data_IF_839754938335
#
_entry.id   IF_839754938335
#
_cell.length_a   1.000
_cell.length_b   1.000
_cell.length_c   1.000
_cell.angle_alpha   90.00
_cell.angle_beta   90.00
_cell.angle_gamma   90.00
#
_symmetry.space_group_name_H-M   'P 1'
#
loop_
_entity.id
_entity.type
_entity.pdbx_description
1 polymer ?
#
# COMPACT_ATOMS: atom_id res chain seq x y z
N UNK A 1 9.69 23.51 -7.87
CA UNK A 1 9.62 22.53 -7.07
C UNK A 1 8.59 21.62 -7.54
N UNK A 2 8.52 20.52 -7.96
CA UNK A 2 7.56 19.71 -8.38
C UNK A 2 6.70 19.24 -7.35
N UNK A 3 5.75 19.80 -7.69
CA UNK A 3 4.25 18.92 -6.64
C UNK A 3 4.31 17.50 -7.46
N UNK A 4 5.22 16.79 -6.38
CA UNK A 4 4.54 15.34 -6.39
C UNK A 4 3.25 14.67 -6.08
N UNK A 5 2.68 14.86 -7.26
CA UNK A 5 0.86 14.77 -7.66
C UNK A 5 0.22 13.04 -6.62
N UNK A 6 0.51 13.13 -5.59
CA UNK A 6 0.21 11.72 -4.71
C UNK A 6 -1.29 12.00 -4.62
N UNK A 7 -2.11 10.79 -4.98
CA UNK A 7 -3.55 10.38 -5.13
C UNK A 7 -4.10 9.66 -3.70
N UNK A 8 -5.02 9.60 -3.22
CA UNK A 8 -5.71 8.83 -2.34
C UNK A 8 -6.73 8.66 -3.18
N UNK A 9 -6.91 7.11 -3.36
CA UNK A 9 -7.91 6.29 -3.88
C UNK A 9 -8.48 5.69 -3.25
N UNK A 10 -10.18 4.89 -3.93
CA UNK A 10 -10.64 3.66 -3.97
C UNK A 10 -10.04 2.69 -4.64
N UNK A 11 -9.90 1.45 -4.17
CA UNK A 11 -10.14 0.37 -5.09
C UNK A 11 -11.32 -0.33 -5.47
N UNK A 12 -12.11 -0.74 -6.44
CA UNK A 12 -13.12 -0.78 -6.64
C UNK A 12 -13.29 -2.33 -6.23
N UNK A 13 -14.44 -2.70 -5.93
CA UNK A 13 -15.00 -4.08 -5.47
C UNK A 13 -14.37 -5.15 -6.64
N UNK A 14 -15.02 -4.59 -7.74
CA UNK A 14 -14.94 -5.60 -9.00
C UNK A 14 -13.21 -6.15 -9.30
N UNK A 15 -12.34 -5.22 -8.95
CA UNK A 15 -10.51 -5.67 -8.34
C UNK A 15 -10.77 -7.09 -7.80
N UNK A 16 -11.33 -7.34 -6.44
CA UNK A 16 -11.33 -7.72 -6.02
C UNK A 16 -12.25 -9.79 -6.52
N UNK A 17 -13.11 -9.31 -7.22
CA UNK A 17 -14.04 -10.16 -7.80
C UNK A 17 -13.35 -10.96 -8.78
N UNK A 18 -12.72 -9.94 -9.65
CA UNK A 18 -12.14 -10.42 -10.77
C UNK A 18 -10.90 -11.05 -10.52
N UNK A 19 -9.97 -10.57 -9.47
CA UNK A 19 -8.64 -11.66 -8.84
C UNK A 19 -9.10 -12.45 -7.21
N UNK A 20 -10.24 -13.59 -7.25
CA UNK A 20 -9.93 -13.76 -5.97
C UNK A 20 -9.25 -14.57 -5.31
N UNK A 21 -7.98 -14.91 -6.21
CA UNK A 21 -7.03 -15.66 -5.71
C UNK A 21 -5.78 -15.13 -4.76
N UNK A 22 -6.04 -13.65 -4.71
CA UNK A 22 -5.08 -12.74 -4.82
C UNK A 22 -4.53 -12.86 -2.83
N UNK A 23 -3.48 -13.23 -2.41
CA UNK A 23 -2.98 -13.80 -1.27
C UNK A 23 -2.38 -12.41 -0.49
N UNK A 24 -2.73 -12.41 0.95
CA UNK A 24 -2.31 -11.35 1.70
C UNK A 24 -2.53 -9.87 1.46
N UNK A 25 -3.68 -9.48 0.84
CA UNK A 25 -4.37 -7.90 0.61
C UNK A 25 -5.06 -7.61 1.15
N UNK A 26 -5.36 -6.58 1.72
CA UNK A 26 -6.78 -5.54 2.49
C UNK A 26 -7.63 -5.73 1.12
N UNK A 27 -8.89 -6.48 1.13
CA UNK A 27 -10.25 -6.32 0.48
C UNK A 27 -10.99 -5.17 1.42
N UNK A 28 -11.62 -4.26 0.24
CA UNK A 28 -12.42 -3.12 0.28
C UNK A 28 -13.94 -3.56 0.02
N UNK A 29 -14.28 -4.27 0.75
CA UNK A 29 -15.71 -4.70 0.21
C UNK A 29 -16.48 -4.04 1.12
N UNK A 30 -18.09 -3.42 0.46
CA UNK A 30 -18.83 -3.36 0.85
C UNK A 30 -20.43 -4.56 1.52
N UNK A 31 -19.51 -5.62 1.64
CA UNK A 31 -20.64 -6.81 1.68
C UNK A 31 -19.65 -7.57 2.29
N UNK A 32 -18.52 -7.37 2.96
CA UNK A 32 -17.76 -8.08 3.89
C UNK A 32 -17.98 -7.87 5.17
N UNK A 33 -18.60 -8.80 6.58
CA UNK A 33 -19.00 -8.39 7.83
C UNK A 33 -18.26 -7.26 8.36
N UNK A 34 -16.80 -6.83 7.65
CA UNK A 34 -16.83 -5.63 8.44
C UNK A 34 -16.88 -4.36 7.71
N UNK A 35 -17.60 -4.08 6.54
CA UNK A 35 -17.67 -3.03 5.84
C UNK A 35 -16.40 -1.71 5.69
N UNK A 36 -15.36 -2.29 5.72
CA UNK A 36 -14.15 -1.87 5.84
C UNK A 36 -13.49 -1.38 3.89
N UNK A 37 -13.85 -0.19 4.47
CA UNK A 37 -13.46 0.64 3.06
C UNK A 37 -11.86 1.02 3.56
N UNK A 38 -10.93 0.95 2.34
CA UNK A 38 -9.54 1.24 2.53
C UNK A 38 -9.35 2.58 1.59
N UNK A 39 -8.41 3.10 1.85
CA UNK A 39 -7.70 4.31 1.19
C UNK A 39 -6.16 3.93 0.86
N UNK A 40 -5.73 4.13 -0.49
CA UNK A 40 -4.82 3.55 -1.19
C UNK A 40 -3.99 5.13 -1.76
N UNK A 41 -2.61 5.72 -1.09
CA UNK A 41 -1.56 6.37 -1.80
C UNK A 41 -2.00 5.63 -3.24
N UNK A 42 -1.59 6.50 -3.92
CA UNK A 42 -0.94 6.27 -5.16
C UNK A 42 0.42 6.90 -5.43
N UNK A 43 1.52 6.07 -5.81
CA UNK A 43 2.91 6.68 -6.48
C UNK A 43 3.06 5.59 -7.75
N UNK A 44 4.03 5.95 -8.44
CA UNK A 44 4.97 5.49 -9.22
C UNK A 44 6.26 4.81 -9.12
N UNK A 45 6.45 3.59 -9.92
CA UNK A 45 7.52 2.91 -10.01
C UNK A 45 7.54 2.27 -11.12
N UNK A 46 8.75 2.14 -11.76
CA UNK A 46 8.71 1.04 -12.89
C UNK A 46 7.69 1.20 -13.79
N UNK A 47 7.20 2.15 -14.23
CA UNK A 47 5.96 2.38 -15.06
C UNK A 47 4.33 1.44 -14.67
N UNK A 48 4.60 1.02 -13.33
CA UNK A 48 3.52 0.54 -12.42
C UNK A 48 2.90 1.55 -11.35
N UNK A 49 1.19 1.77 -11.60
CA UNK A 49 1.16 2.61 -10.59
C UNK A 49 1.36 1.40 -8.97
N UNK A 50 1.23 2.05 -8.01
CA UNK A 50 1.66 1.29 -6.79
C UNK A 50 0.44 2.02 -5.99
N UNK A 51 -0.20 0.92 -4.83
CA UNK A 51 -1.15 1.29 -4.35
C UNK A 51 -0.83 1.05 -2.87
N UNK A 52 -0.47 1.72 -2.10
CA UNK A 52 -0.33 1.76 -0.88
C UNK A 52 -1.45 1.94 0.45
N UNK A 53 -2.18 0.89 1.43
CA UNK A 53 -3.33 1.22 2.05
C UNK A 53 -3.16 1.84 2.77
N UNK A 54 -3.50 2.97 3.87
CA UNK A 54 -3.99 3.36 4.69
C UNK A 54 -4.91 2.41 5.53
N UNK A 55 -4.30 2.09 7.05
CA UNK A 55 -5.20 1.43 7.15
C UNK A 55 -5.25 2.34 9.17
N UNK A 56 -6.05 2.28 9.80
CA UNK A 56 -6.23 2.51 11.14
C UNK A 56 -5.54 2.28 12.25
N UNK A 57 -4.84 1.19 12.15
CA UNK A 57 -4.07 0.45 12.93
C UNK A 57 -2.74 -0.38 12.53
N UNK A 58 -1.31 -0.22 12.58
CA UNK A 58 -0.48 -0.89 12.05
C UNK A 58 0.75 -0.86 12.92
N UNK A 59 1.58 -2.14 13.31
CA UNK A 59 2.22 -2.75 14.16
C UNK A 59 3.34 -1.79 13.66
N UNK A 60 4.56 -1.00 13.83
CA UNK A 60 5.88 -0.81 12.83
C UNK A 60 6.87 -1.05 14.15
N UNK A 61 6.53 -1.66 14.82
CA UNK A 61 7.72 -2.51 15.37
C UNK A 61 9.40 -2.59 14.51
N UNK A 62 10.53 -1.69 15.37
CA UNK A 62 11.48 -1.41 14.50
C UNK A 62 12.03 -3.39 14.32
N UNK A 63 12.18 -4.08 15.03
CA UNK A 63 12.71 -5.45 14.79
C UNK A 63 12.48 -6.41 13.52
N UNK A 64 11.83 -5.48 12.67
CA UNK A 64 11.29 -6.02 11.49
C UNK A 64 11.72 -5.30 10.37
N UNK A 65 12.38 -3.91 10.70
CA UNK A 65 12.88 -2.76 10.12
C UNK A 65 11.39 -2.13 9.04
N UNK A 66 11.61 -1.11 8.42
CA UNK A 66 10.71 -0.67 8.25
C UNK A 66 9.47 -0.87 6.63
N UNK A 67 8.73 -1.33 7.41
CA UNK A 67 7.48 -2.16 7.18
C UNK A 67 6.11 -0.43 6.60
N UNK A 68 6.15 -0.06 6.98
CA UNK A 68 5.47 1.33 6.57
C UNK A 68 5.65 2.20 7.51
N UNK A 69 4.71 3.48 7.68
CA UNK A 69 4.96 5.20 7.65
C UNK A 69 3.61 5.45 8.59
N UNK A 70 3.81 5.60 9.82
CA UNK A 70 3.50 6.43 10.59
C UNK A 70 2.48 7.79 10.17
N UNK A 71 1.08 7.61 10.01
CA UNK A 71 0.00 8.60 9.71
C UNK A 71 -1.07 8.88 11.02
N UNK A 72 -0.83 9.28 12.29
CA UNK A 72 -1.62 9.31 13.26
C UNK A 72 -2.55 10.18 12.96
N UNK A 73 -4.18 9.92 13.92
CA UNK A 73 -5.19 10.72 13.86
C UNK A 73 -5.31 10.91 14.64
N UNK A 74 -6.36 12.02 15.41
CA UNK A 74 -7.31 12.15 16.49
C UNK A 74 -7.45 11.01 17.26
N UNK A 75 -8.20 9.91 16.64
CA UNK A 75 -8.64 9.19 16.90
C UNK A 75 -8.18 7.81 16.87
N UNK A 76 -7.00 7.99 16.09
CA UNK A 76 -6.64 6.63 15.13
C UNK A 76 -4.91 6.63 15.51
N UNK A 77 -3.91 6.78 16.76
CA UNK A 77 -2.81 7.22 17.06
C UNK A 77 -1.69 6.30 16.30
N UNK A 78 -2.28 4.70 15.84
CA UNK A 78 -1.69 3.70 15.56
C UNK A 78 -1.96 3.35 13.62
N UNK A 79 -2.89 4.62 13.35
CA UNK A 79 -2.66 4.68 11.86
C UNK A 79 -1.41 4.73 10.84
N UNK A 80 -1.32 4.16 9.97
CA UNK A 80 -0.41 4.50 8.84
C UNK A 80 -0.57 3.61 7.45
N UNK A 81 0.42 3.48 6.90
CA UNK A 81 0.69 3.35 5.30
C UNK A 81 1.46 2.23 5.50
N UNK A 82 0.32 0.99 5.17
CA UNK A 82 0.91 -0.60 5.55
C UNK A 82 1.69 -0.96 4.14
N UNK A 83 3.50 -1.19 4.10
CA UNK A 83 3.95 -1.29 2.65
C UNK A 83 3.92 -2.92 2.44
N UNK A 84 3.32 -3.46 3.45
CA UNK A 84 3.28 -5.23 3.33
C UNK A 84 1.95 -5.19 2.25
N UNK A 85 0.99 -4.40 2.23
CA UNK A 85 -0.14 -4.53 1.86
C UNK A 85 -0.55 -4.13 0.12
N UNK A 86 0.93 -3.19 -0.04
CA UNK A 86 0.86 -3.08 -1.26
C UNK A 86 0.14 -3.53 -2.68
N UNK A 87 -0.85 -3.16 -3.29
CA UNK A 87 -1.29 -3.59 -4.37
C UNK A 87 -0.61 -2.54 -5.85
N UNK A 88 -0.74 -3.63 -7.08
CA UNK A 88 0.61 -2.96 -8.23
C UNK A 88 -0.90 -3.01 -8.77
N UNK A 89 -1.51 -2.34 -9.62
CA UNK A 89 -2.67 -2.09 -10.32
C UNK A 89 -2.55 -1.04 -11.71
N UNK A 90 -2.54 -1.73 -12.71
CA UNK A 90 -2.39 -1.02 -14.21
C UNK A 90 -3.14 -0.43 -14.82
N UNK A 91 -4.60 -1.14 -14.65
CA UNK A 91 -5.60 -1.23 -15.16
C UNK A 91 -6.60 -0.14 -14.22
N UNK A 92 -6.47 0.97 -14.72
CA UNK A 92 -7.27 2.58 -14.48
C UNK A 92 -8.43 2.49 -13.95
N UNK A 93 -8.87 1.34 -14.76
CA UNK A 93 -10.27 1.09 -14.64
C UNK A 93 -11.01 0.62 -13.27
N UNK A 94 -10.25 -0.03 -12.93
CA UNK A 94 -10.17 -0.21 -10.92
C UNK A 94 -10.07 0.71 -10.11
N UNK A 95 -9.76 1.60 -10.75
CA UNK A 95 -9.47 2.54 -9.36
C UNK A 95 -10.70 4.14 -9.42
N UNK A 96 -11.00 4.05 -8.09
CA UNK A 96 -11.95 4.97 -8.08
C UNK A 96 -11.50 6.47 -7.26
N UNK A 97 -11.93 7.33 -8.24
CA UNK A 97 -11.39 8.68 -7.16
C UNK A 97 -12.64 9.27 -6.61
N UNK A 98 -11.94 9.84 -5.18
CA UNK A 98 -12.62 10.06 -4.46
C UNK A 98 -13.61 11.99 -4.57
N UNK A 99 -14.54 12.14 -5.29
CA UNK A 99 -15.16 13.78 -4.90
C UNK A 99 -14.74 14.40 -3.64
N UNK A 100 -13.94 14.40 -2.71
CA UNK A 100 -14.09 15.29 -1.46
C UNK A 100 -12.61 14.56 -1.15
N UNK A 101 -11.95 15.21 -0.10
CA UNK A 101 -10.82 15.58 0.96
C UNK A 101 -11.57 14.13 1.59
N UNK A 102 -11.34 12.85 1.74
CA UNK A 102 -11.78 11.58 2.63
C UNK A 102 -11.15 11.39 3.70
N UNK A 103 -10.01 11.73 3.82
CA UNK A 103 -8.84 11.82 5.86
C UNK A 103 -9.04 13.34 6.07
N UNK A 104 -8.55 13.29 7.75
CA UNK A 104 -8.57 14.57 8.04
C UNK A 104 -7.19 15.31 7.46
N UNK A 105 -7.40 16.38 7.77
CA UNK A 105 -6.59 17.15 7.39
C UNK A 105 -4.74 17.29 7.59
N UNK A 106 -5.25 17.39 9.05
CA UNK A 106 -3.81 16.67 9.85
C UNK A 106 -2.71 15.54 9.23
N UNK A 107 -3.27 14.72 8.99
CA UNK A 107 -3.31 13.15 7.98
C UNK A 107 -3.04 13.93 6.50
N UNK A 108 -3.29 14.57 5.53
CA UNK A 108 -2.61 15.09 4.80
C UNK A 108 -2.07 15.79 4.62
N UNK A 109 -1.61 16.86 5.81
CA UNK A 109 -0.50 17.60 5.41
C UNK A 109 0.53 16.68 5.83
N UNK A 110 0.71 15.79 6.62
CA UNK A 110 1.81 14.75 7.22
C UNK A 110 2.34 14.05 5.66
N UNK A 111 1.04 13.31 5.10
CA UNK A 111 1.32 12.79 3.82
C UNK A 111 2.04 13.76 2.69
N UNK A 112 1.72 15.25 2.72
CA UNK A 112 2.43 15.88 1.78
C UNK A 112 4.00 16.48 2.06
N UNK A 113 3.91 16.26 3.47
CA UNK A 113 5.08 16.73 3.79
C UNK A 113 6.42 15.57 3.78
N UNK A 114 5.77 14.66 3.57
CA UNK A 114 6.65 13.17 4.10
C UNK A 114 6.73 12.34 2.57
N UNK A 115 6.25 13.16 1.05
CA UNK A 115 5.82 11.94 0.29
C UNK A 115 7.18 11.71 -0.41
N UNK A 116 8.17 11.92 -0.19
CA UNK A 116 9.38 11.91 -0.85
C UNK A 116 10.07 10.72 0.14
N UNK A 117 10.46 10.82 1.54
CA UNK A 117 10.15 9.57 2.54
C UNK A 117 9.38 8.85 2.18
N UNK A 118 8.25 8.88 2.31
CA UNK A 118 7.10 7.25 2.16
C UNK A 118 7.52 7.07 0.14
N UNK A 119 7.97 7.83 -0.80
CA UNK A 119 8.23 6.82 -2.06
C UNK A 119 9.40 6.78 -1.95
N UNK A 120 10.63 6.82 -1.14
CA UNK A 120 11.61 5.93 -0.91
C UNK A 120 11.55 5.23 -0.73
N UNK A 121 11.00 5.39 0.73
CA UNK A 121 10.94 3.63 1.88
C UNK A 121 9.98 2.23 1.23
N UNK A 122 8.92 3.20 0.23
CA UNK A 122 8.47 2.10 -0.58
C UNK A 122 9.06 1.48 -1.54
N UNK A 123 9.81 1.70 -2.49
CA UNK A 123 10.55 1.87 -3.15
C UNK A 123 11.41 0.66 -2.64
N UNK A 124 12.39 1.10 -1.78
CA UNK A 124 13.31 0.45 -0.45
C UNK A 124 12.69 -0.65 0.01
N UNK A 125 11.33 -0.65 0.38
CA UNK A 125 10.26 -2.07 0.64
C UNK A 125 10.51 -2.74 -0.58
N UNK A 126 9.88 -2.51 -1.80
CA UNK A 126 9.75 -3.20 -3.10
C UNK A 126 11.55 -3.90 -3.30
N UNK A 127 11.95 -2.92 -3.49
CA UNK A 127 13.61 -3.52 -3.94
C UNK A 127 13.88 -4.65 -3.10
N UNK A 128 13.70 -4.60 -1.72
CA UNK A 128 14.04 -5.39 -0.68
C UNK A 128 13.50 -6.76 -0.63
N UNK A 129 12.06 -6.45 -1.18
CA UNK A 129 11.55 -8.34 -1.53
C UNK A 129 11.81 -8.35 -2.71
N UNK A 130 12.17 -7.65 -4.14
CA UNK A 130 13.04 -7.91 -5.17
C UNK A 130 14.21 -9.07 -4.50
N UNK A 131 14.82 -8.89 -3.66
CA UNK A 131 16.03 -9.11 -3.39
C UNK A 131 15.99 -10.25 -2.43
N UNK A 132 15.14 -10.17 -2.11
CA UNK A 132 14.55 -11.77 -0.94
C UNK A 132 13.70 -12.76 -1.79
N UNK A 133 13.09 -12.31 -2.86
CA UNK A 133 12.71 -13.50 -3.95
C UNK A 133 13.67 -14.54 -4.67
N UNK A 134 14.69 -12.98 -4.98
CA UNK A 134 15.91 -13.46 -5.86
C UNK A 134 16.78 -15.09 -4.86
N UNK A 135 16.55 -15.02 -3.97
CA UNK A 135 17.48 -15.66 -2.68
C UNK A 135 16.22 -16.63 -1.86
N UNK A 136 14.97 -16.97 -3.00
CA UNK A 136 14.19 -17.50 -2.31
C UNK A 136 14.19 -17.93 -0.19
N UNK A 137 14.06 -16.46 -0.22
CA UNK A 137 13.98 -16.04 1.54
C UNK A 137 12.64 -15.25 1.51
N UNK A 138 11.36 -14.86 1.06
CA UNK A 138 10.71 -14.17 1.34
C UNK A 138 10.07 -15.20 2.13
N UNK A 139 9.37 -16.17 2.17
CA UNK A 139 8.53 -16.75 3.23
C UNK A 139 9.36 -16.69 4.90
N UNK A 140 10.90 -16.66 4.71
CA UNK A 140 12.08 -17.00 6.12
C UNK A 140 12.05 -15.14 6.31
N UNK A 141 12.18 -14.33 5.82
CA UNK A 141 12.60 -12.84 5.56
C UNK A 141 11.31 -12.58 6.60
N UNK A 142 11.15 -12.43 7.72
CA UNK A 142 9.49 -11.76 8.87
C UNK A 142 9.13 -10.12 7.94
N UNK A 143 9.96 -9.71 7.72
CA UNK A 143 9.47 -8.37 6.68
C UNK A 143 8.65 -8.60 5.35
N UNK A 144 8.71 -10.00 4.82
CA UNK A 144 7.98 -10.35 3.84
C UNK A 144 7.10 -11.09 3.99
N UNK A 145 7.12 -12.11 4.56
CA UNK A 145 6.66 -13.21 4.79
C UNK A 145 5.06 -12.94 4.35
N UNK A 146 4.31 -11.77 5.00
CA UNK A 146 2.91 -11.85 4.66
C UNK A 146 2.86 -10.24 3.84
N UNK A 147 3.45 -10.24 3.04
CA UNK A 147 3.45 -9.28 1.40
C UNK A 147 2.99 -9.51 0.42
N UNK A 148 1.66 -8.56 0.06
CA UNK A 148 0.94 -8.99 -1.02
C UNK A 148 1.99 -9.07 -2.56
N UNK A 149 3.20 -8.54 -1.66
CA UNK A 149 3.72 -8.45 -3.21
C UNK A 149 4.10 -10.07 -3.86
N UNK A 150 3.70 -10.40 -3.40
CA UNK A 150 3.65 -12.64 -3.59
C UNK A 150 2.75 -12.24 -5.00
N UNK A 151 1.97 -11.73 -5.13
CA UNK A 151 0.85 -11.62 -6.45
C UNK A 151 1.42 -10.88 -7.60
N UNK A 152 2.03 -10.34 -7.20
CA UNK A 152 2.64 -8.70 -8.06
C UNK A 152 3.94 -9.42 -9.32
N UNK A 153 4.52 -10.60 -8.95
CA UNK A 153 5.95 -11.16 -9.66
C UNK A 153 5.93 -10.58 -11.45
N UNK A 154 5.04 -10.76 -11.96
CA UNK A 154 4.66 -10.47 -13.16
C UNK A 154 5.33 -8.96 -13.51
N UNK A 155 4.57 -8.12 -12.89
CA UNK A 155 4.47 -6.45 -12.81
C UNK A 155 6.10 -6.07 -12.12
N UNK A 156 6.12 -7.12 -11.07
CA UNK A 156 7.96 -6.36 -10.77
C UNK A 156 9.29 -7.34 -11.67
N UNK A 157 8.82 -8.09 -12.61
CA UNK A 157 9.27 -8.41 -13.50
C UNK A 157 10.59 -9.68 -12.66
N UNK A 158 9.94 -9.86 -12.09
CA UNK A 158 10.40 -11.46 -11.51
C UNK A 158 10.25 -12.68 -12.09
N UNK A 159 11.14 -13.23 -12.60
CA UNK A 159 10.95 -14.82 -12.85
C UNK A 159 11.52 -15.73 -12.10
#
# INVERSE_FOLDING_TARGET
MSISNYKLVFIKNEYFEDYPELKEILKSHKKDESNRIYFFLNIQYKNNNIFIPLRSEIDLTRSIGTIGFPIPGEKRPNAGLDYRKILIINDISYIEFPPHNIIPRSQEKLIIQSINTIQSQVIDYIKGYEKSFLKNRTTKDKKYKFSSLCNYHKELELV
#
